data_IF_549937627586
#
_entry.id   IF_549937627586
#
_cell.length_a   1.000
_cell.length_b   1.000
_cell.length_c   1.000
_cell.angle_alpha   90.00
_cell.angle_beta   90.00
_cell.angle_gamma   90.00
#
_symmetry.space_group_name_H-M   'P 1'
#
loop_
_entity.id
_entity.type
_entity.pdbx_description
1 polymer ?
#
# COMPACT_ATOMS: atom_id res chain seq x y z
N UNK A 1 -19.40 3.66 3.57
CA UNK A 1 -19.18 2.67 3.00
C UNK A 1 -18.61 1.63 2.72
N UNK A 2 -17.73 1.34 3.09
CA UNK A 2 -17.05 -0.07 3.58
C UNK A 2 -17.50 -0.90 4.17
N UNK A 3 -18.07 -0.77 5.20
CA UNK A 3 -18.82 -1.48 6.14
C UNK A 3 -20.59 -2.11 5.46
N UNK A 4 -20.87 -1.47 4.76
CA UNK A 4 -22.13 -1.57 3.61
C UNK A 4 -22.24 -2.83 2.81
N UNK A 5 -21.01 -2.57 2.55
CA UNK A 5 -20.60 -3.96 1.25
C UNK A 5 -20.31 -5.33 2.18
N UNK A 6 -19.14 -4.99 2.76
CA UNK A 6 -18.19 -6.01 3.90
C UNK A 6 -19.84 -6.51 4.10
N UNK A 7 -20.74 -6.26 5.07
CA UNK A 7 -21.54 -7.22 5.71
C UNK A 7 -22.48 -7.54 4.91
N UNK A 8 -22.88 -7.86 3.24
CA UNK A 8 -23.98 -8.52 3.02
C UNK A 8 -23.11 -8.68 1.41
N UNK A 9 -22.57 -10.14 0.87
CA UNK A 9 -22.65 -10.42 -0.26
C UNK A 9 -23.46 -10.23 -1.62
N UNK A 10 -24.57 -9.81 -1.29
CA UNK A 10 -25.82 -9.37 -2.32
C UNK A 10 -25.56 -8.02 -1.94
N UNK A 11 -25.23 -7.05 -1.47
CA UNK A 11 -24.95 -5.61 -2.08
C UNK A 11 -23.61 -5.69 -2.40
N UNK A 12 -22.49 -6.88 -2.21
CA UNK A 12 -21.33 -6.73 -3.28
C UNK A 12 -21.27 -7.16 -4.50
N UNK A 13 -22.34 -7.98 -4.91
CA UNK A 13 -22.75 -8.25 -6.27
C UNK A 13 -23.28 -7.24 -6.56
N UNK A 14 -24.19 -6.80 -6.18
CA UNK A 14 -24.91 -5.45 -6.83
C UNK A 14 -24.41 -4.08 -7.28
N UNK A 15 -23.40 -3.94 -6.40
CA UNK A 15 -22.28 -2.77 -6.96
C UNK A 15 -21.53 -3.62 -7.80
N UNK A 16 -20.70 -4.87 -8.42
CA UNK A 16 -19.57 -5.47 -9.10
C UNK A 16 -20.96 -5.25 -10.74
N UNK A 17 -22.05 -5.46 -10.34
CA UNK A 17 -23.00 -5.73 -11.76
C UNK A 17 -23.15 -4.17 -12.03
N UNK A 18 -23.42 -3.20 -11.10
CA UNK A 18 -23.34 -1.67 -11.96
C UNK A 18 -21.69 -1.51 -12.16
N UNK A 19 -20.42 -1.95 -11.69
CA UNK A 19 -19.33 -1.55 -12.06
C UNK A 19 -19.04 -2.21 -13.96
N UNK A 20 -19.71 -3.35 -13.66
CA UNK A 20 -19.33 -4.06 -15.19
C UNK A 20 -20.41 -3.27 -16.34
N UNK A 21 -21.53 -3.24 -15.86
CA UNK A 21 -22.32 -2.04 -16.61
C UNK A 21 -21.68 -0.76 -16.94
N UNK A 22 -20.60 -0.34 -16.66
CA UNK A 22 -19.81 0.75 -16.55
C UNK A 22 -18.14 0.59 -17.50
N UNK A 23 -18.42 -0.92 -18.19
CA UNK A 23 -17.40 -1.59 -18.94
C UNK A 23 -15.98 -1.36 -18.31
N UNK A 24 -15.80 -0.99 -17.23
CA UNK A 24 -14.11 -0.68 -16.40
C UNK A 24 -13.98 -1.77 -15.71
N UNK A 25 -12.26 -1.59 -15.99
CA UNK A 25 -11.42 -2.60 -15.66
C UNK A 25 -11.25 -1.44 -14.00
N UNK A 26 -12.34 -1.34 -13.24
CA UNK A 26 -12.18 -0.95 -11.48
C UNK A 26 -12.18 -1.95 -11.20
N UNK A 27 -11.06 -1.56 -10.04
CA UNK A 27 -10.82 -2.63 -8.66
C UNK A 27 -12.54 -3.11 -7.57
N UNK A 28 -13.18 -3.90 -8.23
CA UNK A 28 -14.51 -4.09 -7.69
C UNK A 28 -14.38 -4.24 -6.10
N UNK A 29 -13.62 -3.88 -5.57
CA UNK A 29 -13.85 -3.84 -3.89
C UNK A 29 -13.44 -2.47 -3.46
N UNK A 30 -14.30 -2.51 -2.28
CA UNK A 30 -14.11 -1.47 -1.22
C UNK A 30 -13.15 -1.95 -0.15
N UNK A 31 -12.12 -0.34 0.23
CA UNK A 31 -10.90 -0.43 1.34
C UNK A 31 -11.42 0.08 2.51
N UNK A 32 -11.08 -1.17 3.77
CA UNK A 32 -11.14 -0.31 5.17
C UNK A 32 -10.05 0.45 5.01
N UNK A 33 -11.13 1.72 5.50
CA UNK A 33 -10.09 2.42 6.51
C UNK A 33 -9.69 2.27 8.39
N UNK A 34 -8.77 2.46 9.06
CA UNK A 34 -8.36 2.80 10.00
C UNK A 34 -7.45 3.81 10.30
N UNK A 35 -8.25 4.37 11.58
CA UNK A 35 -7.48 5.72 12.17
C UNK A 35 -6.36 5.89 12.70
N UNK A 36 -5.51 4.81 12.55
CA UNK A 36 -4.04 4.88 13.34
C UNK A 36 -3.44 4.58 11.67
N UNK A 37 -3.26 3.82 10.53
CA UNK A 37 -3.02 3.64 9.68
C UNK A 37 -3.26 4.69 8.32
N UNK A 38 -2.53 5.86 8.51
CA UNK A 38 -2.53 7.22 7.52
C UNK A 38 -2.38 7.45 6.21
N UNK A 39 -1.12 6.21 5.92
CA UNK A 39 -0.63 5.91 4.70
C UNK A 39 -1.74 4.92 3.71
N UNK A 40 -2.94 4.15 4.46
CA UNK A 40 -3.79 3.80 3.68
C UNK A 40 -5.06 4.78 3.14
N UNK A 41 -5.21 5.56 4.01
CA UNK A 41 -6.33 7.00 3.87
C UNK A 41 -6.27 7.34 2.51
N UNK A 42 -5.32 8.02 1.58
CA UNK A 42 -4.63 7.65 0.39
C UNK A 42 -5.29 7.00 -0.58
N UNK A 43 -5.14 5.53 -0.65
CA UNK A 43 -5.82 4.60 -0.79
C UNK A 43 -7.35 4.80 -1.28
N UNK A 44 -7.34 4.50 0.21
CA UNK A 44 -9.05 4.53 0.22
C UNK A 44 -9.60 5.74 -0.33
N UNK A 45 -9.74 6.96 -0.13
CA UNK A 45 -10.00 8.03 -0.59
C UNK A 45 -9.87 7.79 -2.42
N UNK A 46 -9.02 7.44 -3.12
CA UNK A 46 -8.36 7.40 -4.46
C UNK A 46 -9.18 6.31 -4.36
N UNK A 47 -9.88 5.09 -4.25
CA UNK A 47 -10.63 4.36 -4.28
C UNK A 47 -12.32 4.65 -4.57
N UNK A 48 -12.79 5.86 -3.58
CA UNK A 48 -13.91 6.06 -3.51
C UNK A 48 -14.26 7.04 -4.62
N UNK A 49 -13.38 7.80 -4.83
CA UNK A 49 -13.25 8.83 -6.05
C UNK A 49 -13.27 7.99 -7.46
N UNK A 50 -12.36 6.76 -7.76
CA UNK A 50 -12.48 5.94 -9.18
C UNK A 50 -13.42 5.35 -8.94
N UNK A 51 -14.29 5.20 -7.94
CA UNK A 51 -15.64 4.30 -7.77
C UNK A 51 -17.07 5.28 -7.95
N UNK A 52 -16.11 6.73 -8.10
CA UNK A 52 -18.04 7.91 -7.66
C UNK A 52 -18.65 7.77 -8.73
N UNK A 53 -18.67 7.62 -9.86
CA UNK A 53 -20.35 7.43 -10.30
C UNK A 53 -20.57 6.38 -10.65
N UNK A 54 -20.06 4.83 -10.50
CA UNK A 54 -20.70 3.55 -10.51
C UNK A 54 -20.88 3.41 -8.69
N UNK A 55 -20.85 4.22 -7.40
CA UNK A 55 -21.64 4.27 -6.68
C UNK A 55 -22.59 5.36 -6.68
N UNK A 56 -22.52 6.68 -6.76
CA UNK A 56 -23.56 7.52 -7.69
C UNK A 56 -24.60 6.72 -8.12
N UNK A 57 -24.51 6.27 -9.33
CA UNK A 57 -25.65 5.02 -9.71
C UNK A 57 -26.28 4.06 -8.82
N UNK A 58 -25.23 2.95 -8.57
CA UNK A 58 -25.63 2.18 -7.13
C UNK A 58 -26.51 2.53 -6.44
N UNK A 59 -26.32 3.59 -5.60
CA UNK A 59 -27.13 4.12 -4.74
C UNK A 59 -28.50 5.03 -5.10
N UNK A 60 -28.25 6.02 -6.01
CA UNK A 60 -29.43 6.61 -6.79
C UNK A 60 -30.40 6.06 -7.45
N UNK A 61 -29.95 5.46 -8.88
CA UNK A 61 -30.72 4.14 -9.86
C UNK A 61 -30.66 2.83 -9.24
N UNK A 62 -30.13 2.21 -9.22
CA UNK A 62 -29.88 0.81 -9.53
C UNK A 62 -30.93 -0.22 -7.77
N UNK A 63 -29.86 0.60 -6.62
CA UNK A 63 -31.06 0.01 -5.60
C UNK A 63 -32.20 0.58 -5.22
N UNK A 64 -32.44 1.78 -5.58
CA UNK A 64 -34.46 2.03 -5.75
C UNK A 64 -34.84 1.48 -6.40
N UNK A 65 -34.27 1.50 -7.58
CA UNK A 65 -35.28 0.22 -8.82
C UNK A 65 -35.90 -1.09 -8.44
N UNK A 66 -34.77 -1.35 -7.91
CA UNK A 66 -35.00 -2.94 -6.94
C UNK A 66 -35.66 -3.10 -5.81
N UNK A 67 -36.44 -1.71 -5.74
CA UNK A 67 -37.58 -1.81 -4.86
C UNK A 67 -37.10 -2.79 -3.44
N UNK A 68 -35.44 -3.19 -3.01
CA UNK A 68 -35.31 -3.94 -1.90
C UNK A 68 -35.51 -3.78 -0.46
N UNK A 69 -36.51 -4.68 0.65
CA UNK A 69 -36.91 -4.38 1.77
C UNK A 69 -35.91 -3.56 2.25
N UNK A 70 -34.54 -4.04 2.43
CA UNK A 70 -33.34 -3.36 3.34
C UNK A 70 -32.93 -1.95 3.02
N UNK A 71 -33.61 -1.62 1.96
CA UNK A 71 -33.16 -0.16 1.96
C UNK A 71 -34.29 0.98 2.78
N UNK A 72 -35.32 0.22 2.89
CA UNK A 72 -36.40 1.31 3.54
C UNK A 72 -36.36 1.53 4.82
N UNK A 73 -36.31 2.77 5.29
CA UNK A 73 -35.69 3.22 6.94
C UNK A 73 -34.21 2.78 7.25
N UNK A 74 -33.17 2.93 6.06
CA UNK A 74 -32.18 2.71 6.79
C UNK A 74 -30.97 3.88 6.86
N UNK A 75 -30.81 4.31 7.74
CA UNK A 75 -30.00 5.68 7.83
C UNK A 75 -28.59 5.60 7.72
N UNK A 76 -27.97 4.05 6.95
CA UNK A 76 -26.74 4.25 6.52
C UNK A 76 -26.86 4.26 5.11
N UNK A 77 -27.77 4.01 4.11
CA UNK A 77 -28.33 4.17 3.39
C UNK A 77 -28.19 5.76 3.13
N UNK A 78 -29.47 5.97 3.55
CA UNK A 78 -29.62 7.45 3.16
C UNK A 78 -28.38 8.93 4.00
N UNK A 79 -27.01 8.43 4.57
CA UNK A 79 -26.25 8.94 4.57
C UNK A 79 -25.03 8.86 3.88
N UNK A 80 -25.25 7.69 3.64
CA UNK A 80 -24.40 7.44 1.82
C UNK A 80 -24.91 7.86 0.57
N UNK A 81 -26.05 8.07 0.52
CA UNK A 81 -26.98 8.73 -0.27
C UNK A 81 -26.43 10.36 -0.35
N UNK A 82 -26.34 10.88 0.75
CA UNK A 82 -26.43 12.54 1.01
C UNK A 82 -25.38 12.77 1.01
N UNK A 83 -23.83 11.21 1.01
CA UNK A 83 -22.62 11.60 0.66
C UNK A 83 -22.33 12.01 -0.47
N UNK A 84 -22.48 11.23 -1.45
CA UNK A 84 -22.39 11.13 -2.82
C UNK A 84 -23.49 12.14 -3.83
N UNK A 85 -24.63 12.79 -3.26
CA UNK A 85 -25.46 13.85 -3.50
C UNK A 85 -24.01 15.02 -3.54
N UNK A 86 -22.91 15.27 -2.71
CA UNK A 86 -23.16 16.72 -1.78
C UNK A 86 -21.48 16.64 -2.84
N UNK A 87 -21.32 17.81 -3.23
CA UNK A 87 -19.98 18.33 -4.26
C UNK A 87 -19.08 18.75 -3.11
N UNK A 88 -19.48 19.54 -2.03
CA UNK A 88 -19.01 19.48 -0.92
C UNK A 88 -18.10 18.37 -0.18
N UNK A 89 -18.35 17.59 -0.14
CA UNK A 89 -18.41 16.08 0.38
C UNK A 89 -17.24 15.85 -0.66
N UNK A 90 -16.82 15.52 -1.65
CA UNK A 90 -15.96 14.99 -3.30
C UNK A 90 -15.29 16.23 -3.33
N UNK A 91 -15.40 17.49 -3.37
CA UNK A 91 -14.29 18.59 -2.93
C UNK A 91 -13.36 18.12 -1.50
N UNK A 92 -13.69 18.03 -0.86
CA UNK A 92 -13.10 17.99 0.36
C UNK A 92 -12.18 16.48 0.28
N UNK A 93 -12.70 15.49 -0.30
CA UNK A 93 -12.11 13.80 -0.66
C UNK A 93 -11.32 14.16 -1.37
N UNK A 94 -11.36 15.05 -2.41
CA UNK A 94 -10.13 15.37 -3.32
C UNK A 94 -8.74 16.33 -2.79
N UNK A 95 -9.17 16.82 -2.03
CA UNK A 95 -8.31 18.43 -1.21
C UNK A 95 -7.69 17.29 -0.56
N UNK A 96 -8.34 16.35 0.66
CA UNK A 96 -7.56 15.36 1.58
C UNK A 96 -6.79 14.71 0.58
N UNK A 97 -7.43 13.97 -0.14
CA UNK A 97 -5.99 12.99 -1.40
C UNK A 97 -4.61 13.68 -1.93
N UNK A 98 -5.15 14.92 -2.51
CA UNK A 98 -4.06 15.85 -2.51
C UNK A 98 -2.88 16.45 -1.75
N UNK A 99 -3.31 16.51 0.16
CA UNK A 99 -2.85 16.83 1.17
C UNK A 99 -1.44 15.23 0.99
N UNK A 100 -2.26 13.86 1.14
CA UNK A 100 -1.97 12.77 1.32
C UNK A 100 -0.57 12.44 0.02
N UNK A 101 -0.87 12.58 -1.37
CA UNK A 101 -0.18 12.44 -2.65
C UNK A 101 0.94 13.30 -2.47
N UNK A 102 0.94 14.71 -2.29
CA UNK A 102 2.06 15.53 -2.27
C UNK A 102 2.69 16.04 -0.98
N UNK A 103 2.62 15.62 0.26
CA UNK A 103 3.10 16.28 1.50
C UNK A 103 2.94 14.73 2.02
N UNK A 104 2.13 13.66 2.75
CA UNK A 104 2.31 12.85 3.46
C UNK A 104 3.04 11.30 2.71
N UNK A 105 2.40 10.74 1.86
CA UNK A 105 3.00 9.48 1.07
C UNK A 105 4.15 9.88 1.16
N UNK A 106 5.43 10.59 0.61
CA UNK A 106 6.59 10.36 1.03
C UNK A 106 7.47 9.89 2.07
N UNK A 107 7.19 10.72 2.78
CA UNK A 107 7.78 11.04 3.85
C UNK A 107 7.36 9.78 4.73
N UNK A 108 5.92 9.21 4.76
CA UNK A 108 5.41 8.24 5.54
C UNK A 108 6.19 6.98 4.46
N UNK A 109 6.05 6.87 3.52
CA UNK A 109 6.74 5.65 3.03
C UNK A 109 8.36 5.08 2.92
N UNK A 110 8.97 6.48 2.98
CA UNK A 110 10.61 6.29 3.26
C UNK A 110 10.54 6.07 4.69
N UNK A 111 10.10 6.32 5.67
CA UNK A 111 10.40 5.92 6.95
C UNK A 111 9.40 4.75 7.54
N UNK A 112 9.21 3.74 6.19
CA UNK A 112 8.43 2.50 6.73
C UNK A 112 9.68 1.31 6.35
N UNK A 113 10.70 2.14 5.65
CA UNK A 113 11.62 1.31 4.97
C UNK A 113 12.43 0.40 6.10
N UNK A 114 12.95 -1.26 5.87
CA UNK A 114 14.05 -1.96 7.04
C UNK A 114 15.59 -0.87 6.70
N UNK A 115 15.99 -0.55 5.84
CA UNK A 115 16.76 0.36 5.77
C UNK A 115 17.35 1.49 6.88
N UNK A 116 18.52 1.81 7.60
CA UNK A 116 18.37 2.41 8.53
C UNK A 116 18.62 3.77 8.05
N UNK A 117 17.88 4.83 8.32
CA UNK A 117 17.65 5.98 7.49
C UNK A 117 17.87 7.36 8.75
N UNK A 118 18.73 7.08 9.55
CA UNK A 118 18.49 8.10 10.45
C UNK A 118 19.31 9.38 9.82
N UNK A 119 20.05 9.13 8.90
CA UNK A 119 21.19 10.08 8.65
C UNK A 119 20.14 10.53 7.61
N UNK A 120 18.77 10.57 7.27
CA UNK A 120 17.93 11.20 6.33
C UNK A 120 17.08 12.17 7.12
N UNK A 121 16.84 11.71 8.89
CA UNK A 121 15.36 12.15 9.34
C UNK A 121 15.39 13.30 9.25
N UNK A 122 16.29 13.85 10.02
CA UNK A 122 16.33 15.88 10.28
C UNK A 122 16.11 16.59 8.67
N UNK A 123 16.80 16.18 7.60
CA UNK A 123 16.76 17.29 6.08
C UNK A 123 15.02 16.39 5.69
N UNK A 124 14.35 15.11 5.59
CA UNK A 124 13.13 14.91 5.70
C UNK A 124 12.07 15.68 6.67
N UNK A 125 12.55 15.87 8.04
CA UNK A 125 11.57 16.34 8.66
C UNK A 125 11.04 17.99 8.47
N UNK A 126 12.77 18.74 7.87
CA UNK A 126 12.74 19.90 7.52
C UNK A 126 12.03 20.34 6.31
N UNK A 127 11.96 19.56 5.77
CA UNK A 127 11.48 19.17 3.99
C UNK A 127 10.41 18.91 4.07
N UNK A 128 9.81 18.14 4.94
CA UNK A 128 7.93 17.79 5.41
C UNK A 128 6.96 19.06 5.72
N UNK A 129 7.66 19.59 6.76
CA UNK A 129 7.58 21.04 7.43
C UNK A 129 7.37 22.43 6.13
N UNK A 130 8.78 22.07 5.84
CA UNK A 130 8.20 23.10 4.63
C UNK A 130 7.57 22.74 3.35
N UNK A 131 7.11 21.53 2.88
CA UNK A 131 6.06 21.39 1.94
C UNK A 131 4.37 22.40 2.63
N UNK A 132 4.42 22.11 3.88
CA UNK A 132 3.24 22.47 3.98
C UNK A 132 2.85 23.83 4.15
N UNK A 133 3.60 24.64 4.35
CA UNK A 133 3.93 26.18 4.37
C UNK A 133 3.83 26.43 3.49
N UNK A 134 4.83 25.76 2.08
CA UNK A 134 4.60 26.18 1.02
C UNK A 134 3.41 26.04 0.12
N UNK A 135 2.47 25.43 0.54
CA UNK A 135 1.04 25.18 0.13
C UNK A 135 0.17 26.47 0.15
N UNK A 136 0.05 27.44 1.12
CA UNK A 136 -0.43 28.41 1.51
C UNK A 136 -0.11 30.31 2.12
N UNK A 137 1.15 29.58 1.79
CA UNK A 137 2.27 30.76 2.30
C UNK A 137 3.05 31.16 0.93
N UNK A 138 3.38 32.87 0.82
CA UNK A 138 4.23 32.87 -0.32
C UNK A 138 5.53 32.36 -0.24
N UNK A 139 6.13 32.09 -1.43
CA UNK A 139 7.15 31.41 -1.80
C UNK A 139 8.41 32.25 -1.30
N UNK A 140 8.63 33.37 -1.41
CA UNK A 140 9.53 34.41 -0.80
C UNK A 140 9.56 35.25 0.32
N UNK A 141 8.27 34.83 1.40
CA UNK A 141 8.42 34.86 2.80
C UNK A 141 8.72 33.62 3.32
N UNK A 142 8.37 32.46 2.80
CA UNK A 142 9.33 31.05 3.14
C UNK A 142 10.80 31.32 3.24
N UNK A 143 10.90 31.48 1.42
CA UNK A 143 12.56 31.87 1.62
C UNK A 143 12.98 30.62 1.63
N UNK A 144 14.48 30.73 1.47
CA UNK A 144 15.79 29.23 1.77
C UNK A 144 15.59 29.29 3.41
N UNK A 145 14.74 29.54 4.61
CA UNK A 145 14.86 28.51 5.34
C UNK A 145 14.40 27.63 5.20
N UNK A 146 15.04 26.64 6.69
CA UNK A 146 15.51 25.26 6.53
C UNK A 146 15.55 24.65 7.96
N UNK A 147 15.22 23.69 8.35
CA UNK A 147 15.81 23.50 10.03
C UNK A 147 14.44 24.12 10.99
N UNK A 148 15.20 24.39 12.00
CA UNK A 148 15.17 25.27 13.33
C UNK A 148 14.57 26.39 12.83
N UNK A 149 15.16 27.15 11.42
CA UNK A 149 14.32 28.47 11.13
C UNK A 149 13.21 28.41 10.51
N UNK A 150 12.79 27.26 9.97
CA UNK A 150 11.34 27.23 9.84
C UNK A 150 10.26 27.42 11.13
N UNK A 151 10.95 27.05 11.98
CA UNK A 151 9.77 27.03 13.02
C UNK A 151 9.43 28.66 13.65
N UNK A 152 10.15 29.50 12.73
CA UNK A 152 10.16 31.17 13.77
C UNK A 152 9.40 32.02 12.17
N UNK A 153 9.20 31.38 11.40
CA UNK A 153 7.64 31.46 10.83
C UNK A 153 5.96 31.39 10.97
N UNK A 154 5.68 33.06 10.92
CA UNK A 154 4.61 33.62 11.80
C UNK A 154 3.81 32.90 10.37
N UNK A 155 3.13 31.96 10.33
CA UNK A 155 1.90 31.27 9.11
C UNK A 155 0.37 32.12 9.73
N UNK A 156 0.64 32.63 10.40
CA UNK A 156 -0.58 33.05 11.00
C UNK A 156 -1.19 34.31 10.05
N UNK A 157 -0.07 35.47 9.83
CA UNK A 157 -0.11 36.79 8.69
C UNK A 157 -0.57 36.34 7.72
N UNK A 158 -2.54 37.08 7.76
CA UNK A 158 -2.87 36.85 6.40
C UNK A 158 -2.36 37.77 5.36
N UNK A 159 -0.94 38.56 5.40
CA UNK A 159 -0.97 39.27 4.53
C UNK A 159 0.32 38.31 3.57
N UNK A 160 0.89 37.33 4.58
CA UNK A 160 1.93 36.47 3.83
C UNK A 160 1.26 35.47 3.15
N UNK A 161 0.13 35.15 3.30
CA UNK A 161 -0.88 33.87 2.93
C UNK A 161 -1.43 34.27 1.51
N UNK A 162 -1.34 33.17 0.52
CA UNK A 162 -1.62 33.13 -0.59
C UNK A 162 -3.37 33.27 -0.58
N UNK A 163 -4.02 33.62 -1.78
CA UNK A 163 -5.37 34.02 -1.67
C UNK A 163 -6.40 32.84 -2.37
N UNK A 164 -7.47 32.71 -2.25
CA UNK A 164 -8.19 31.35 -2.79
C UNK A 164 -7.79 31.35 -4.23
N UNK A 165 -7.23 31.66 -4.82
CA UNK A 165 -7.06 31.50 -6.30
C UNK A 165 -5.57 31.04 -6.41
N UNK A 166 -4.49 30.95 -5.54
CA UNK A 166 -3.40 30.67 -5.54
C UNK A 166 -2.94 29.74 -4.32
N UNK A 167 -3.62 29.69 -3.12
CA UNK A 167 -3.42 28.50 -2.58
C UNK A 167 -3.37 26.98 -3.18
N UNK A 168 -3.01 26.33 -2.95
CA UNK A 168 -3.11 24.67 -3.31
C UNK A 168 -3.61 23.83 -3.03
N UNK A 169 -4.55 23.41 -3.41
CA UNK A 169 -5.67 22.63 -3.62
C UNK A 169 -5.88 21.26 -3.92
N UNK A 170 -4.90 20.97 -5.00
CA UNK A 170 -5.40 20.23 -6.26
C UNK A 170 -5.67 20.04 -6.90
N UNK A 171 -5.81 19.91 -8.36
CA UNK A 171 -6.51 19.66 -9.27
C UNK A 171 -7.49 18.85 -9.51
N UNK A 172 -8.05 17.72 -8.74
CA UNK A 172 -9.12 17.17 -8.64
C UNK A 172 -10.30 18.16 -7.55
N UNK A 173 -9.76 19.01 -6.88
CA UNK A 173 -10.08 20.14 -5.96
C UNK A 173 -10.94 21.28 -7.08
N UNK A 174 -9.79 21.55 -7.77
CA UNK A 174 -10.26 22.97 -8.65
C UNK A 174 -11.22 22.28 -9.42
N UNK A 175 -10.98 21.32 -10.17
CA UNK A 175 -12.50 20.60 -11.20
C UNK A 175 -13.58 20.62 -10.57
N UNK A 176 -13.73 20.13 -9.20
CA UNK A 176 -15.13 20.37 -7.91
C UNK A 176 -15.73 21.65 -7.54
N UNK A 177 -14.34 22.20 -7.86
CA UNK A 177 -15.02 23.79 -7.09
C UNK A 177 -15.71 24.51 -8.23
N UNK A 178 -16.18 24.34 -9.36
CA UNK A 178 -16.82 24.67 -10.54
C UNK A 178 -18.50 24.40 -10.13
N UNK A 179 -18.68 23.44 -9.49
CA UNK A 179 -19.83 22.81 -9.33
C UNK A 179 -20.92 23.44 -7.71
N UNK A 180 -19.52 24.11 -6.67
CA UNK A 180 -20.28 24.74 -5.92
C UNK A 180 -20.79 25.81 -5.95
N UNK A 181 -21.70 26.65 -5.02
CA UNK A 181 -22.26 28.23 -4.58
C UNK A 181 -21.34 28.27 -4.53
N UNK A 182 -20.86 30.36 -4.49
CA UNK A 182 -20.27 30.55 -3.90
C UNK A 182 -19.64 30.94 -2.42
N UNK A 183 -20.84 30.64 -1.48
CA UNK A 183 -21.30 30.64 0.26
C UNK A 183 -20.60 28.96 0.25
N UNK A 184 -20.67 28.01 -0.36
CA UNK A 184 -19.94 26.55 -0.29
C UNK A 184 -18.43 26.71 -0.86
N UNK A 185 -18.23 27.30 -1.83
CA UNK A 185 -16.52 27.84 -1.69
C UNK A 185 -15.59 28.91 -0.81
N UNK A 186 -16.34 29.39 -0.30
CA UNK A 186 -16.12 30.59 0.74
C UNK A 186 -15.86 29.72 2.01
N UNK A 187 -17.12 28.91 1.99
CA UNK A 187 -16.82 28.12 3.53
C UNK A 187 -15.81 26.94 3.39
N UNK A 188 -15.21 26.46 2.22
CA UNK A 188 -14.37 25.37 1.58
C UNK A 188 -12.97 25.94 1.93
N UNK A 189 -12.91 27.10 1.59
CA UNK A 189 -11.48 27.58 1.31
C UNK A 189 -11.17 28.20 3.26
N UNK A 190 -12.00 28.45 3.81
CA UNK A 190 -12.03 28.69 5.22
C UNK A 190 -11.35 27.39 6.19
N UNK A 191 -12.32 26.27 5.55
CA UNK A 191 -11.87 24.91 5.94
C UNK A 191 -10.71 24.55 5.33
N UNK A 192 -10.29 24.82 4.45
CA UNK A 192 -8.62 24.58 3.74
C UNK A 192 -7.80 25.08 4.66
N UNK A 193 -7.74 26.62 5.02
CA UNK A 193 -7.28 27.47 5.66
C UNK A 193 -6.60 26.97 7.13
N UNK A 194 -8.10 26.61 7.64
CA UNK A 194 -8.04 25.97 9.00
C UNK A 194 -7.23 24.37 9.24
N UNK A 195 -7.41 23.90 8.26
CA UNK A 195 -6.58 22.15 7.71
C UNK A 195 -4.97 22.48 7.64
N UNK A 196 -4.45 23.70 7.37
CA UNK A 196 -3.40 24.14 7.07
C UNK A 196 -3.13 24.68 8.65
N UNK A 197 -3.34 25.37 8.53
CA UNK A 197 -2.79 25.84 10.40
C UNK A 197 -2.86 25.21 11.09
N UNK A 198 -4.29 24.25 11.78
CA UNK A 198 -3.64 22.94 12.67
C UNK A 198 -2.67 22.34 12.37
N UNK A 199 -2.27 21.56 11.03
CA UNK A 199 -0.77 20.79 10.28
C UNK A 199 0.23 21.65 10.89
N UNK A 200 0.09 22.75 10.67
CA UNK A 200 1.62 23.39 10.58
C UNK A 200 1.75 23.86 11.96
N UNK A 201 1.01 24.13 12.76
CA UNK A 201 0.85 24.06 14.62
C UNK A 201 1.59 22.99 14.94
N UNK A 202 0.78 21.53 14.20
CA UNK A 202 1.04 20.39 14.83
C UNK A 202 2.55 19.80 14.91
N UNK A 203 3.26 20.11 13.12
CA UNK A 203 4.49 20.14 12.92
C UNK A 203 5.47 20.74 13.99
N UNK A 204 4.97 22.29 14.08
CA UNK A 204 5.97 23.25 14.48
C UNK A 204 6.05 22.71 16.04
N UNK A 205 5.03 22.32 16.77
CA UNK A 205 5.10 21.55 17.93
C UNK A 205 5.76 20.13 18.65
N UNK A 206 5.64 19.43 17.31
CA UNK A 206 5.89 17.72 17.65
C UNK A 206 7.37 17.18 16.47
N UNK A 207 7.66 18.24 15.54
CA UNK A 207 9.07 18.24 14.89
C UNK A 207 10.31 18.38 15.55
N UNK A 208 11.45 17.56 15.75
CA UNK A 208 12.46 18.12 16.49
C UNK A 208 13.48 19.01 15.82
N UNK A 209 12.90 19.92 15.12
CA UNK A 209 13.42 20.85 13.85
C UNK A 209 15.19 21.55 14.17
N UNK A 210 14.69 21.73 15.98
CA UNK A 210 16.90 22.19 16.72
C UNK A 210 16.68 21.05 17.28
N UNK A 211 17.12 19.83 16.78
CA UNK A 211 17.78 18.51 17.37
C UNK A 211 18.88 18.76 16.78
N UNK A 212 20.52 18.86 17.42
CA UNK A 212 21.85 19.28 16.57
C UNK A 212 21.97 18.13 16.21
N UNK A 213 21.64 16.93 17.18
CA UNK A 213 22.43 15.39 17.06
C UNK A 213 21.83 14.74 15.18
N UNK A 214 20.07 14.97 15.81
CA UNK A 214 19.82 14.42 14.40
C UNK A 214 20.61 15.50 13.14
N UNK A 215 20.72 17.00 13.05
CA UNK A 215 21.24 17.39 12.00
C UNK A 215 22.90 17.35 11.44
N UNK A 216 23.41 16.91 13.09
CA UNK A 216 24.84 16.74 12.92
C UNK A 216 25.04 15.17 12.24
N UNK A 217 24.05 14.05 12.30
CA UNK A 217 24.28 12.87 12.12
C UNK A 217 23.46 12.51 10.47
N UNK A 218 23.22 13.99 9.76
CA UNK A 218 22.83 13.82 8.11
C UNK A 218 24.45 13.66 7.32
N UNK A 219 25.71 14.25 8.12
CA UNK A 219 26.98 14.13 7.65
C UNK A 219 27.25 13.13 6.86
N UNK A 220 26.66 11.96 7.79
CA UNK A 220 26.89 10.12 7.28
C UNK A 220 26.66 9.84 6.13
N UNK A 221 25.55 11.03 5.39
CA UNK A 221 25.22 10.72 3.75
C UNK A 221 25.84 11.59 2.88
N UNK A 222 26.75 11.17 2.11
CA UNK A 222 27.64 11.45 0.60
C UNK A 222 27.08 12.94 0.67
N UNK A 223 26.24 13.60 0.09
CA UNK A 223 25.53 14.46 -0.06
C UNK A 223 25.42 15.83 0.86
N UNK A 224 25.74 15.13 1.98
CA UNK A 224 25.82 16.24 2.97
C UNK A 224 27.25 16.54 3.98
N UNK A 225 28.46 15.90 3.28
CA UNK A 225 29.61 15.90 3.46
C UNK A 225 30.11 17.14 3.24
N UNK A 226 30.45 17.95 4.49
CA UNK A 226 31.42 19.06 4.02
C UNK A 226 33.07 18.73 3.87
N UNK A 227 33.59 19.43 3.39
CA UNK A 227 35.30 19.19 3.15
C UNK A 227 36.29 19.19 5.02
N UNK A 228 35.35 19.50 6.12
CA UNK A 228 35.63 19.05 7.04
C UNK A 228 34.43 18.96 8.14
N UNK A 229 34.67 18.21 8.52
CA UNK A 229 33.07 17.70 9.23
C UNK A 229 33.19 16.64 10.55
N UNK A 230 34.74 16.64 10.69
CA UNK A 230 35.27 16.77 12.29
C UNK A 230 34.85 17.04 13.33
N UNK A 231 34.21 18.22 13.20
CA UNK A 231 33.79 18.66 15.06
C UNK A 231 32.35 18.41 15.11
N UNK A 232 31.09 17.38 13.56
CA UNK A 232 29.92 17.34 13.89
C UNK A 232 30.28 16.05 14.43
N UNK A 233 31.41 14.87 13.65
CA UNK A 233 32.03 13.70 14.28
C UNK A 233 31.70 13.76 15.88
N UNK A 234 32.55 14.90 16.06
CA UNK A 234 32.54 14.81 18.04
C UNK A 234 31.59 14.82 18.45
N UNK A 235 30.67 15.97 18.08
CA UNK A 235 29.38 16.11 18.45
C UNK A 235 28.56 15.04 18.77
N UNK A 236 28.61 14.11 17.43
CA UNK A 236 27.62 12.97 17.58
C UNK A 236 28.24 11.82 18.28
N UNK A 237 29.45 12.12 18.92
CA UNK A 237 30.47 11.12 19.48
C UNK A 237 29.94 11.30 20.98
N UNK A 238 30.20 12.44 21.34
CA UNK A 238 30.05 13.27 22.81
C UNK A 238 28.04 13.12 22.96
N UNK A 239 27.65 12.90 22.07
CA UNK A 239 25.89 12.51 22.36
C UNK A 239 25.49 11.40 23.11
N UNK A 240 26.64 10.45 22.71
CA UNK A 240 26.30 9.30 22.80
C UNK A 240 27.33 8.80 24.11
N UNK A 241 26.85 8.91 25.20
CA UNK A 241 27.42 8.76 26.12
C UNK A 241 27.93 6.96 26.79
N UNK A 242 29.59 6.75 26.61
CA UNK A 242 29.81 5.77 27.29
C UNK A 242 30.29 4.82 25.57
N UNK A 243 30.02 5.48 24.40
CA UNK A 243 30.61 4.80 23.02
C UNK A 243 31.85 5.06 22.90
N UNK A 244 32.34 6.14 23.22
CA UNK A 244 33.83 6.25 22.87
C UNK A 244 34.34 7.31 24.28
N UNK A 245 35.58 6.64 24.47
CA UNK A 245 36.54 7.24 25.50
C UNK A 245 36.82 8.69 25.04
N UNK A 246 37.31 9.64 25.53
CA UNK A 246 38.19 10.92 25.32
C UNK A 246 38.95 10.62 24.21
N UNK A 247 40.20 10.00 24.13
CA UNK A 247 41.29 9.52 23.49
C UNK A 247 40.73 9.02 21.91
N UNK A 248 39.41 8.33 21.99
CA UNK A 248 39.01 7.60 20.73
C UNK A 248 38.23 9.22 20.00
N UNK A 249 38.04 9.85 21.30
CA UNK A 249 37.02 10.85 20.41
C UNK A 249 37.93 12.02 19.48
N UNK A 250 39.31 12.13 20.11
CA UNK A 250 39.93 12.71 20.26
C UNK A 250 40.61 11.97 18.23
N UNK A 251 41.06 11.65 18.33
CA UNK A 251 41.62 10.48 17.09
C UNK A 251 40.17 10.67 16.08
N UNK A 252 39.44 11.12 15.81
CA UNK A 252 38.37 11.65 14.98
C UNK A 252 38.35 12.17 14.01
N UNK A 253 39.53 13.45 14.48
CA UNK A 253 39.58 14.64 13.57
C UNK A 253 40.21 13.97 12.23
N UNK A 254 41.11 13.09 12.16
CA UNK A 254 41.89 12.49 10.69
C UNK A 254 41.40 11.84 10.01
N UNK A 255 39.79 11.33 10.53
CA UNK A 255 39.28 10.25 10.10
C UNK A 255 37.93 10.13 9.22
N UNK A 256 38.60 11.36 8.25
CA UNK A 256 37.39 11.96 7.74
C UNK A 256 36.80 10.77 6.38
N UNK A 257 37.14 9.70 6.64
CA UNK A 257 35.91 8.43 5.34
C UNK A 257 36.10 9.11 4.12
N UNK A 258 36.79 10.08 3.31
CA UNK A 258 37.05 10.64 2.41
C UNK A 258 36.91 10.03 0.99
N UNK A 259 36.75 8.11 1.02
CA UNK A 259 36.77 7.87 -0.58
C UNK A 259 36.09 8.05 -1.10
N UNK A 260 36.28 8.31 -2.29
CA UNK A 260 35.29 8.44 -3.23
C UNK A 260 34.46 6.80 -3.76
N UNK A 261 33.54 6.71 -3.32
CA UNK A 261 33.11 5.27 -3.36
C UNK A 261 32.14 5.87 -3.74
N UNK A 262 31.13 5.36 -5.06
CA UNK A 262 29.38 5.42 -5.68
C UNK A 262 28.54 4.98 -4.22
N UNK A 263 27.76 6.32 -3.83
CA UNK A 263 26.59 5.89 -3.15
C UNK A 263 25.59 4.59 -3.67
N UNK A 264 25.22 3.88 -2.14
CA UNK A 264 24.02 3.05 -2.53
C UNK A 264 22.98 3.14 -1.41
N UNK A 265 23.10 2.17 -0.78
CA UNK A 265 22.42 2.57 0.62
C UNK A 265 24.11 2.91 1.83
N UNK A 266 23.13 3.24 3.04
CA UNK A 266 24.18 4.12 4.15
C UNK A 266 24.73 2.80 4.42
N UNK A 267 24.48 1.44 4.81
CA UNK A 267 24.88 1.16 5.62
C UNK A 267 26.07 0.41 4.89
N UNK A 268 25.70 -0.34 3.27
CA UNK A 268 26.42 -0.70 2.46
C UNK A 268 28.17 0.29 2.05
N UNK A 269 27.19 1.81 2.12
CA UNK A 269 28.75 2.88 1.87
C UNK A 269 29.59 2.88 2.86
N UNK A 270 28.74 2.48 3.63
CA UNK A 270 30.33 2.60 5.33
C UNK A 270 30.76 1.30 5.48
N UNK A 271 29.70 -0.17 5.07
CA UNK A 271 30.51 -1.09 5.29
C UNK A 271 32.09 -1.37 3.57
N UNK A 272 31.66 -0.51 2.92
CA UNK A 272 33.18 -0.44 2.06
C UNK A 272 33.87 0.42 2.80
N UNK A 273 33.40 1.73 2.97
CA UNK A 273 34.77 2.54 3.93
C UNK A 273 35.38 1.88 4.83
N UNK A 274 34.59 1.18 5.82
CA UNK A 274 34.95 0.87 6.84
C UNK A 274 35.93 -0.41 6.85
N UNK A 275 35.37 -1.47 5.58
CA UNK A 275 36.76 -2.38 5.24
C UNK A 275 37.60 -2.28 4.95
N UNK A 276 38.04 -1.13 4.75
CA UNK A 276 39.43 -0.50 3.79
C UNK A 276 40.65 -0.80 5.57
N UNK A 277 41.80 -1.65 4.90
CA UNK A 277 42.93 -1.93 5.84
C UNK A 277 44.06 -0.97 5.45
N UNK A 278 45.12 -0.78 6.29
CA UNK A 278 46.10 -0.24 6.85
C UNK A 278 47.14 -1.54 5.82
N UNK A 279 48.19 -1.30 5.26
CA UNK A 279 48.77 -2.02 4.85
C UNK A 279 49.80 -3.28 5.54
N UNK A 280 49.45 -2.75 7.45
CA UNK A 280 49.30 -4.12 8.08
C UNK A 280 48.30 -4.89 8.39
N UNK A 281 47.08 -4.56 7.57
CA UNK A 281 46.31 -5.90 7.81
C UNK A 281 44.97 -5.34 8.47
N UNK A 282 45.70 -3.77 10.03
CA UNK A 282 44.42 -3.74 10.69
C UNK A 282 43.51 -2.38 9.59
N UNK A 283 42.16 -2.40 10.50
CA UNK A 283 41.15 -1.52 10.19
C UNK A 283 41.73 -0.12 9.81
N UNK A 284 41.62 0.34 8.96
CA UNK A 284 42.01 2.27 8.70
C UNK A 284 41.48 3.09 9.41
N UNK A 285 39.90 2.81 9.93
CA UNK A 285 38.58 2.98 10.92
C UNK A 285 38.35 2.46 11.65
N UNK A 286 39.16 2.83 12.81
CA UNK A 286 38.70 1.18 13.77
C UNK A 286 37.49 2.12 14.49
N UNK A 287 38.05 3.68 15.21
CA UNK A 287 37.00 4.64 15.89
C UNK A 287 35.33 5.15 15.35
N UNK A 288 35.93 4.95 13.82
CA UNK A 288 34.74 6.06 13.23
C UNK A 288 33.60 4.76 12.55
N UNK A 289 34.21 3.71 13.00
CA UNK A 289 33.40 2.08 12.42
C UNK A 289 32.61 1.58 13.68
N UNK A 290 33.39 2.10 14.82
CA UNK A 290 32.47 2.03 16.46
C UNK A 290 31.09 3.23 16.18
N UNK A 291 31.50 4.24 15.65
CA UNK A 291 30.67 5.16 16.04
C UNK A 291 29.82 4.79 14.93
N UNK A 292 29.98 5.21 13.72
CA UNK A 292 28.63 4.86 12.76
C UNK A 292 27.49 3.50 12.89
N UNK A 293 28.68 2.54 12.96
CA UNK A 293 27.97 1.03 13.18
C UNK A 293 26.52 1.58 14.44
N UNK A 294 27.06 2.11 15.50
CA UNK A 294 25.59 2.09 16.55
C UNK A 294 25.30 3.56 15.90
N UNK A 295 25.32 4.56 15.33
CA UNK A 295 24.50 5.20 14.91
C UNK A 295 23.67 5.06 14.02
N UNK A 296 23.87 3.78 13.27
CA UNK A 296 22.78 3.05 12.25
C UNK A 296 22.03 2.15 12.81
N UNK A 297 21.88 1.88 13.62
CA UNK A 297 21.26 0.78 14.59
C UNK A 297 19.76 2.18 15.45
N UNK A 298 20.41 3.39 15.61
CA UNK A 298 19.15 4.04 16.06
C UNK A 298 17.85 3.80 15.10
N UNK A 299 16.21 3.67 15.68
CA UNK A 299 15.54 3.35 15.00
C UNK A 299 15.80 4.89 14.75
N UNK A 300 14.72 5.19 13.52
CA UNK A 300 14.09 6.16 12.93
C UNK A 300 13.11 6.25 12.92
N UNK A 301 12.02 4.82 13.05
CA UNK A 301 10.29 4.94 12.89
C UNK A 301 10.50 4.51 14.10
N UNK A 302 8.59 4.06 13.78
CA UNK A 302 8.19 3.35 14.58
C UNK A 302 7.55 2.05 13.65
N UNK A 303 8.02 1.72 12.53
CA UNK A 303 7.41 1.14 11.43
C UNK A 303 8.34 -0.98 12.03
N UNK A 304 9.68 -0.82 12.32
CA UNK A 304 10.17 -1.42 12.78
C UNK A 304 9.20 -2.80 13.91
N UNK A 305 9.12 -1.64 15.22
CA UNK A 305 8.22 -1.94 16.20
C UNK A 305 6.61 -2.71 15.42
N UNK A 306 6.22 -1.98 15.35
CA UNK A 306 4.74 -2.67 14.03
C UNK A 306 5.13 -3.45 13.47
N UNK A 307 6.15 -3.79 13.03
CA UNK A 307 6.35 -5.22 12.12
C UNK A 307 6.86 -6.30 12.77
N UNK A 308 7.64 -6.27 14.03
CA UNK A 308 7.68 -6.96 15.24
C UNK A 308 6.02 -7.51 15.84
N UNK A 309 4.85 -6.52 16.25
CA UNK A 309 3.80 -6.73 16.49
C UNK A 309 2.66 -7.43 15.59
N UNK A 310 3.00 -7.56 13.69
CA UNK A 310 2.09 -8.26 13.65
C UNK A 310 2.69 -9.46 13.12
N UNK A 311 3.97 -10.17 13.17
CA UNK A 311 4.57 -10.65 13.22
C UNK A 311 4.03 -12.27 14.56
N UNK A 312 3.90 -10.91 15.86
CA UNK A 312 3.60 -11.73 16.99
C UNK A 312 1.82 -11.61 16.96
N UNK A 313 1.11 -11.39 15.82
CA UNK A 313 -0.08 -11.34 16.07
C UNK A 313 -0.47 -12.90 15.08
N UNK A 314 0.42 -12.79 13.94
CA UNK A 314 0.13 -13.69 13.00
C UNK A 314 1.06 -15.37 13.90
N UNK A 315 1.92 -15.20 15.26
CA UNK A 315 2.55 -15.92 15.89
C UNK A 315 1.76 -16.91 16.76
N UNK A 316 0.90 -15.75 17.37
CA UNK A 316 -0.40 -15.83 18.41
C UNK A 316 -1.77 -15.86 17.97
N UNK A 317 -2.18 -16.47 17.29
CA UNK A 317 -3.67 -16.56 17.01
C UNK A 317 -4.70 -16.77 18.06
N UNK A 318 -5.94 -16.15 17.96
CA UNK A 318 -6.68 -15.69 18.84
C UNK A 318 -7.12 -17.03 19.58
N UNK A 319 -6.90 -18.23 19.30
CA UNK A 319 -7.08 -19.39 19.64
C UNK A 319 -5.72 -20.08 20.29
N UNK A 320 -4.72 -19.35 20.93
CA UNK A 320 -3.73 -19.65 21.32
C UNK A 320 -3.69 -18.50 22.56
N UNK A 321 -4.40 -18.03 23.05
CA UNK A 321 -3.94 -17.07 24.14
C UNK A 321 -3.63 -17.22 25.85
N UNK A 322 -2.96 -18.65 25.72
CA UNK A 322 -2.50 -18.97 26.72
C UNK A 322 -0.84 -19.27 26.96
N UNK A 323 -0.20 -18.49 25.81
CA UNK A 323 1.16 -18.04 25.80
C UNK A 323 1.66 -17.67 26.60
N UNK A 324 2.68 -18.28 27.83
CA UNK A 324 3.15 -17.10 28.62
C UNK A 324 4.32 -16.23 27.96
N UNK A 325 4.37 -15.13 28.44
CA UNK A 325 5.54 -13.98 27.71
C UNK A 325 7.00 -14.88 27.12
N UNK A 326 7.30 -16.02 28.29
CA UNK A 326 8.43 -16.76 28.10
C UNK A 326 8.09 -17.24 26.72
N UNK A 327 6.82 -18.41 26.25
CA UNK A 327 6.63 -19.01 25.56
C UNK A 327 6.74 -18.15 24.03
N UNK A 328 6.35 -16.84 24.13
CA UNK A 328 6.25 -15.65 22.73
C UNK A 328 7.61 -15.40 22.82
N UNK A 329 8.47 -15.13 24.07
CA UNK A 329 9.80 -14.93 23.63
C UNK A 329 10.81 -15.87 22.70
N UNK A 330 10.81 -17.14 23.46
CA UNK A 330 11.71 -18.41 23.10
C UNK A 330 11.26 -18.37 21.00
N UNK A 331 9.61 -18.10 20.93
CA UNK A 331 8.81 -18.77 19.61
C UNK A 331 9.79 -17.19 18.76
N UNK A 332 9.82 -16.03 19.18
CA UNK A 332 9.91 -15.05 18.57
C UNK A 332 11.86 -15.04 18.33
N UNK A 333 12.48 -15.68 19.14
CA UNK A 333 13.60 -15.69 19.18
C UNK A 333 14.23 -17.19 17.95
N UNK A 334 13.18 -18.24 18.35
CA UNK A 334 13.47 -19.28 16.93
C UNK A 334 13.11 -18.62 15.62
N UNK A 335 11.99 -17.82 15.79
CA UNK A 335 11.89 -17.18 13.86
C UNK A 335 12.56 -15.86 13.87
N UNK A 336 13.47 -15.34 14.55
CA UNK A 336 14.19 -14.35 13.93
C UNK A 336 15.72 -15.18 13.75
N UNK A 337 16.17 -16.05 14.41
CA UNK A 337 17.45 -16.99 14.67
C UNK A 337 17.06 -17.67 13.15
N UNK A 338 16.11 -18.35 12.98
CA UNK A 338 15.74 -18.92 11.53
C UNK A 338 15.93 -17.90 10.02
N UNK A 339 15.04 -16.68 10.89
CA UNK A 339 15.09 -15.41 9.47
C UNK A 339 16.48 -15.07 9.15
N UNK A 340 17.57 -14.91 10.08
CA UNK A 340 18.89 -14.41 10.04
C UNK A 340 19.51 -15.53 9.27
N UNK A 341 19.52 -16.63 9.74
CA UNK A 341 20.11 -18.26 9.18
C UNK A 341 20.17 -18.42 7.78
N UNK A 342 18.45 -18.77 7.70
CA UNK A 342 18.02 -19.34 7.28
C UNK A 342 17.91 -18.43 5.21
N UNK A 343 18.46 -17.17 5.44
CA UNK A 343 18.75 -16.48 3.72
C UNK A 343 16.92 -16.31 3.08
N UNK A 344 15.98 -15.96 4.42
CA UNK A 344 14.33 -16.62 4.08
C UNK A 344 14.59 -17.96 3.09
N UNK A 345 14.84 -18.72 2.40
CA UNK A 345 15.10 -19.97 1.34
C UNK A 345 14.18 -20.79 1.45
N UNK A 346 14.23 -21.41 2.95
CA UNK A 346 14.21 -22.53 3.15
C UNK A 346 12.70 -22.73 3.16
N UNK A 347 11.71 -22.20 3.24
CA UNK A 347 10.14 -22.03 3.38
C UNK A 347 9.63 -21.10 2.01
N UNK A 348 10.01 -19.99 2.43
CA UNK A 348 9.53 -18.78 0.83
C UNK A 348 9.16 -19.17 -0.52
N UNK A 349 10.10 -19.87 -0.97
CA UNK A 349 9.77 -20.25 -2.93
C UNK A 349 9.06 -21.61 -2.33
N UNK A 350 8.68 -22.04 -1.64
CA UNK A 350 7.74 -23.29 -1.51
C UNK A 350 6.36 -23.08 -1.56
N UNK A 351 6.25 -21.71 -0.30
CA UNK A 351 4.60 -21.83 0.01
C UNK A 351 4.02 -20.43 -1.18
N UNK A 352 5.02 -19.63 -1.97
CA UNK A 352 4.60 -18.39 -2.71
C UNK A 352 3.77 -19.94 -4.09
N UNK A 353 4.94 -20.90 -4.32
CA UNK A 353 4.44 -21.44 -5.79
C UNK A 353 3.66 -22.53 -5.57
N UNK A 354 3.15 -22.87 -4.07
CA UNK A 354 2.13 -23.14 -3.90
C UNK A 354 0.52 -22.88 -4.01
N UNK A 355 1.19 -21.47 -3.52
CA UNK A 355 -0.28 -20.56 -3.37
C UNK A 355 -0.47 -20.05 -5.05
N UNK A 356 0.48 -19.95 -5.67
CA UNK A 356 0.64 -19.84 -6.93
C UNK A 356 -0.24 -20.69 -7.70
N UNK A 357 0.43 -21.82 -7.50
CA UNK A 357 -0.52 -22.89 -8.26
C UNK A 357 -1.91 -23.48 -8.02
N UNK A 358 -2.23 -22.59 -6.71
CA UNK A 358 -3.82 -23.78 -5.79
C UNK A 358 -4.63 -22.22 -6.69
N UNK A 359 -3.90 -20.86 -6.60
CA UNK A 359 -5.15 -19.89 -7.32
C UNK A 359 -5.02 -20.31 -9.04
N UNK A 360 -3.69 -20.46 -9.51
CA UNK A 360 -4.24 -21.04 -10.78
C UNK A 360 -5.00 -21.92 -11.54
N UNK A 361 -4.98 -22.95 -10.59
CA UNK A 361 -5.91 -24.31 -10.19
C UNK A 361 -7.69 -23.40 -10.11
N UNK A 362 -7.62 -22.59 -9.39
CA UNK A 362 -9.08 -22.52 -9.04
C UNK A 362 -9.42 -20.99 -9.97
N UNK A 363 -9.04 -20.13 -10.36
CA UNK A 363 -9.00 -19.36 -11.78
C UNK A 363 -9.45 -20.18 -12.79
N UNK A 364 -8.74 -21.12 -13.11
CA UNK A 364 -9.66 -22.04 -14.28
C UNK A 364 -10.67 -22.66 -14.33
N UNK A 365 -11.07 -23.52 -12.35
CA UNK A 365 -12.07 -23.81 -12.18
C UNK A 365 -13.44 -22.93 -12.34
N UNK A 366 -13.33 -21.79 -11.84
CA UNK A 366 -14.18 -20.75 -11.99
C UNK A 366 -14.28 -20.48 -13.58
N UNK A 367 -13.12 -19.99 -14.27
CA UNK A 367 -13.92 -19.90 -16.21
C UNK A 367 -14.60 -21.12 -16.42
N UNK A 368 -14.29 -22.21 -16.26
CA UNK A 368 -14.36 -23.96 -16.40
C UNK A 368 -16.13 -23.67 -16.21
N UNK A 369 -16.23 -23.66 -14.83
CA UNK A 369 -18.12 -22.93 -14.36
C UNK A 369 -18.65 -21.99 -15.13
N UNK A 370 -17.69 -21.12 -15.28
CA UNK A 370 -18.60 -19.98 -16.37
C UNK A 370 -19.45 -20.42 -17.37
N UNK A 371 -18.11 -20.75 -18.22
CA UNK A 371 -18.30 -21.24 -19.61
C UNK A 371 -19.57 -22.26 -19.88
N UNK A 372 -19.24 -23.45 -18.79
CA UNK A 372 -20.43 -24.28 -18.28
C UNK A 372 -21.87 -23.93 -18.21
N UNK A 373 -21.99 -22.23 -17.53
CA UNK A 373 -22.87 -22.19 -17.31
C UNK A 373 -23.94 -21.41 -18.67
N UNK A 374 -22.67 -20.79 -19.06
CA UNK A 374 -22.69 -20.05 -20.65
C UNK A 374 -23.54 -21.27 -21.60
N UNK A 375 -22.48 -22.38 -22.04
CA UNK A 375 -23.32 -23.44 -22.71
C UNK A 375 -24.71 -23.90 -21.99
N UNK A 376 -24.92 -23.97 -20.78
CA UNK A 376 -26.38 -24.23 -20.78
C UNK A 376 -27.03 -23.48 -20.83
N UNK A 377 -27.05 -22.20 -20.61
CA UNK A 377 -27.89 -20.90 -21.52
C UNK A 377 -28.08 -20.90 -22.71
N UNK A 378 -26.76 -21.51 -23.79
CA UNK A 378 -27.18 -21.31 -25.12
C UNK A 378 -27.63 -22.61 -25.21
N UNK A 379 -27.44 -23.93 -24.87
CA UNK A 379 -28.70 -24.86 -24.96
C UNK A 379 -29.68 -24.89 -24.86
N UNK A 380 -30.33 -24.03 -23.78
CA UNK A 380 -31.99 -23.85 -23.70
C UNK A 380 -31.93 -22.68 -24.70
N UNK A 381 -31.89 -22.22 -25.20
CA UNK A 381 -31.96 -21.03 -26.35
C UNK A 381 -32.08 -21.79 -27.70
N UNK A 382 -31.33 -22.45 -28.07
CA UNK A 382 -31.38 -23.46 -28.78
C UNK A 382 -32.76 -24.73 -28.78
N UNK A 383 -32.96 -25.20 -27.59
CA UNK A 383 -34.03 -26.22 -27.61
C UNK A 383 -35.70 -24.96 -27.62
N UNK A 384 -35.41 -23.49 -26.96
CA UNK A 384 -36.60 -22.93 -27.70
C UNK A 384 -36.69 -22.49 -28.83
N UNK A 385 -35.70 -22.00 -29.29
CA UNK A 385 -35.76 -21.81 -31.42
C UNK A 385 -36.07 -23.21 -32.12
N UNK A 386 -35.62 -24.39 -31.14
CA UNK A 386 -36.24 -25.62 -32.40
C UNK A 386 -37.62 -25.50 -32.03
N UNK A 387 -38.61 -25.68 -30.66
CA UNK A 387 -39.86 -25.63 -30.26
C UNK A 387 -40.60 -24.56 -31.07
N UNK A 388 -40.11 -23.01 -31.35
CA UNK A 388 -40.54 -22.13 -32.04
C UNK A 388 -40.44 -22.87 -33.83
N UNK A 389 -39.29 -23.64 -34.02
CA UNK A 389 -39.35 -24.10 -35.48
C UNK A 389 -40.54 -24.56 -35.79
N UNK A 390 -40.52 -26.02 -34.89
CA UNK A 390 -42.05 -26.97 -35.19
C UNK A 390 -43.40 -26.20 -35.50
N UNK A 391 -43.59 -25.32 -33.99
CA UNK A 391 -44.89 -24.49 -34.34
C UNK A 391 -44.61 -23.31 -35.68
N UNK A 392 -44.16 -23.48 -36.02
CA UNK A 392 -43.52 -22.12 -37.35
C UNK A 392 -44.16 -23.30 -38.76
N UNK A 393 -43.75 -24.67 -38.73
CA UNK A 393 -43.75 -25.42 -39.64
C UNK A 393 -45.24 -25.65 -39.55
N UNK A 394 -45.70 -25.84 -38.56
CA UNK A 394 -47.08 -26.50 -38.50
C UNK A 394 -48.02 -25.44 -38.88
N UNK A 395 -47.80 -24.18 -38.57
CA UNK A 395 -48.18 -23.30 -39.10
C UNK A 395 -48.36 -22.37 -40.63
N UNK A 396 -47.17 -22.99 -40.76
CA UNK A 396 -47.19 -22.29 -42.83
C UNK A 396 -46.31 -21.07 -42.67
N UNK A 397 -46.00 -20.83 -41.33
CA UNK A 397 -45.30 -19.05 -41.58
C UNK A 397 -44.15 -19.21 -41.74
N UNK A 398 -43.21 -18.91 -43.11
CA UNK A 398 -42.09 -18.52 -43.02
C UNK A 398 -41.30 -17.53 -42.79
N UNK A 399 -41.86 -16.52 -42.33
CA UNK A 399 -40.89 -15.63 -41.45
C UNK A 399 -40.51 -16.21 -40.36
N UNK A 400 -41.40 -16.74 -39.70
CA UNK A 400 -41.21 -17.17 -38.09
C UNK A 400 -40.46 -18.61 -38.29
N UNK A 401 -39.91 -19.03 -39.16
CA UNK A 401 -39.38 -20.34 -39.97
C UNK A 401 -37.54 -19.49 -40.12
N UNK A 402 -37.54 -18.55 -40.49
CA UNK A 402 -36.62 -18.07 -41.00
C UNK A 402 -35.96 -17.47 -39.88
N UNK A 403 -36.85 -16.85 -38.55
CA UNK A 403 -36.23 -16.24 -37.39
C UNK A 403 -35.78 -17.11 -36.52
N UNK A 404 -36.52 -18.71 -36.62
CA UNK A 404 -36.23 -19.64 -35.75
C UNK A 404 -34.84 -20.20 -35.80
N UNK A 405 -34.47 -20.73 -37.12
CA UNK A 405 -33.57 -21.02 -37.92
C UNK A 405 -32.38 -20.20 -37.57
N UNK A 406 -32.23 -19.29 -37.93
CA UNK A 406 -30.91 -18.19 -37.42
C UNK A 406 -30.83 -17.90 -35.91
N UNK A 407 -32.03 -18.22 -35.50
CA UNK A 407 -31.38 -18.55 -34.00
C UNK A 407 -30.72 -19.30 -33.25
N UNK A 408 -30.84 -20.82 -33.96
CA UNK A 408 -30.49 -22.34 -33.85
C UNK A 408 -29.05 -21.85 -34.88
N UNK A 409 -28.89 -21.47 -35.72
CA UNK A 409 -27.88 -21.47 -36.07
C UNK A 409 -26.82 -20.82 -35.42
N UNK A 410 -27.14 -19.61 -35.09
CA UNK A 410 -26.46 -18.38 -33.79
C UNK A 410 -26.18 -19.44 -32.74
N UNK A 411 -27.22 -20.18 -32.32
CA UNK A 411 -26.85 -20.63 -31.38
C UNK A 411 -25.52 -21.92 -31.33
N UNK A 412 -25.51 -22.70 -32.03
CA UNK A 412 -24.84 -23.76 -32.65
C UNK A 412 -23.42 -23.52 -32.73
N UNK A 413 -23.25 -21.91 -33.42
CA UNK A 413 -22.39 -21.63 -34.00
C UNK A 413 -21.52 -21.16 -31.85
N UNK A 414 -22.24 -20.62 -31.25
CA UNK A 414 -22.11 -19.98 -30.26
C UNK A 414 -21.18 -21.20 -29.28
N UNK A 415 -21.86 -21.93 -29.38
CA UNK A 415 -21.94 -23.24 -28.58
C UNK A 415 -20.42 -24.50 -29.04
N UNK A 416 -20.30 -24.60 -30.37
CA UNK A 416 -19.27 -24.83 -30.95
C UNK A 416 -17.81 -24.24 -30.35
N UNK A 417 -17.84 -23.03 -30.10
CA UNK A 417 -16.98 -21.75 -29.73
C UNK A 417 -16.86 -21.99 -28.33
N UNK A 418 -18.03 -22.13 -27.32
CA UNK A 418 -17.57 -22.23 -25.94
C UNK A 418 -17.15 -23.91 -25.51
N UNK A 419 -17.40 -24.67 -26.64
CA UNK A 419 -17.17 -26.62 -26.66
C UNK A 419 -15.47 -26.57 -26.67
N UNK A 420 -15.31 -25.67 -27.64
CA UNK A 420 -13.19 -25.42 -27.97
C UNK A 420 -13.04 -24.90 -26.70
N UNK A 421 -13.36 -23.87 -26.00
CA UNK A 421 -12.73 -23.06 -24.87
C UNK A 421 -12.22 -23.57 -23.82
N UNK A 422 -13.93 -24.69 -23.36
CA UNK A 422 -13.62 -25.71 -22.62
C UNK A 422 -12.82 -26.97 -22.66
N UNK A 423 -12.47 -27.19 -23.70
CA UNK A 423 -11.53 -28.17 -24.30
C UNK A 423 -9.84 -27.82 -23.53
N UNK A 424 -9.67 -26.53 -24.23
CA UNK A 424 -8.45 -25.60 -23.93
C UNK A 424 -8.41 -25.92 -22.72
N UNK A 425 -9.47 -25.15 -22.22
CA UNK A 425 -9.16 -24.85 -20.35
C UNK A 425 -9.33 -26.55 -19.53
N UNK A 426 -9.74 -27.90 -19.94
CA UNK A 426 -9.39 -28.43 -19.65
C UNK A 426 -8.31 -29.05 -19.57
N UNK A 427 -7.53 -28.81 -20.60
CA UNK A 427 -6.07 -29.48 -21.35
C UNK A 427 -4.94 -28.82 -20.14
N UNK A 428 -5.26 -27.45 -19.63
CA UNK A 428 -4.44 -26.65 -18.77
C UNK A 428 -4.70 -26.62 -17.26
N UNK A 429 -5.52 -27.10 -17.38
CA UNK A 429 -6.66 -28.20 -15.59
C UNK A 429 -5.58 -28.85 -15.56
N UNK A 430 -5.34 -30.16 -16.87
CA UNK A 430 -4.68 -31.53 -16.10
C UNK A 430 -3.35 -31.16 -16.22
N UNK A 431 -2.51 -30.07 -17.22
CA UNK A 431 -1.68 -29.48 -16.94
C UNK A 431 -1.07 -29.35 -15.62
N UNK A 432 -1.61 -28.50 -14.53
CA UNK A 432 -1.43 -27.92 -13.55
C UNK A 432 -1.97 -29.32 -12.42
N UNK A 433 -2.72 -29.62 -12.37
CA UNK A 433 -2.72 -31.00 -11.28
C UNK A 433 -1.72 -31.67 -11.49
N UNK A 434 -1.15 -32.00 -12.93
CA UNK A 434 0.40 -32.84 -12.83
C UNK A 434 1.19 -32.20 -12.11
N UNK A 435 1.37 -30.79 -12.71
CA UNK A 435 2.22 -30.11 -12.38
C UNK A 435 2.28 -29.88 -10.38
N UNK A 436 0.93 -29.66 -10.11
CA UNK A 436 0.53 -30.08 -8.67
C UNK A 436 0.92 -31.32 -7.70
N UNK A 437 0.28 -32.23 -8.52
CA UNK A 437 1.03 -33.97 -7.79
C UNK A 437 2.75 -33.95 -8.05
N UNK A 438 3.45 -33.39 -8.70
CA UNK A 438 4.56 -33.36 -8.87
C UNK A 438 5.05 -32.62 -7.84
N UNK A 439 5.10 -31.14 -7.78
CA UNK A 439 5.46 -30.84 -6.77
C UNK A 439 5.06 -31.25 -5.28
N UNK A 440 4.03 -31.70 -4.94
CA UNK A 440 3.48 -32.27 -3.64
C UNK A 440 4.22 -33.27 -3.15
N UNK A 441 4.18 -34.14 -4.62
CA UNK A 441 4.63 -35.92 -4.33
C UNK A 441 6.20 -36.31 -3.88
N UNK A 442 7.24 -35.05 -4.78
CA UNK A 442 8.32 -34.92 -4.23
C UNK A 442 8.56 -34.22 -2.55
N UNK A 443 7.73 -33.27 -2.44
CA UNK A 443 7.51 -33.06 -0.74
C UNK A 443 7.47 -34.28 0.26
N UNK A 444 6.23 -35.57 -0.35
CA UNK A 444 6.61 -36.58 0.61
C UNK A 444 7.97 -37.18 0.50
N UNK A 445 8.26 -37.75 -0.19
CA UNK A 445 9.83 -38.03 -0.77
C UNK A 445 10.56 -37.87 0.57
N UNK A 446 10.65 -36.17 0.39
CA UNK A 446 11.63 -35.40 1.10
C UNK A 446 11.30 -35.72 2.52
N UNK A 447 10.12 -35.61 2.81
CA UNK A 447 9.81 -35.78 4.04
C UNK A 447 9.84 -36.91 5.08
N UNK A 448 9.91 -38.05 3.95
CA UNK A 448 10.28 -39.38 4.62
C UNK A 448 11.70 -39.72 4.64
N UNK A 449 12.28 -39.05 3.50
CA UNK A 449 14.12 -39.22 3.88
C UNK A 449 14.92 -38.24 4.94
N UNK A 450 13.98 -37.04 4.87
CA UNK A 450 14.56 -36.81 6.64
C UNK A 450 14.28 -37.15 8.19
N UNK A 451 12.81 -38.32 7.92
CA UNK A 451 12.67 -39.27 8.62
C UNK A 451 13.61 -40.20 9.06
N UNK A 452 13.94 -41.21 7.90
CA UNK A 452 14.73 -41.87 8.09
C UNK A 452 16.04 -41.44 8.48
N UNK A 453 16.44 -40.53 7.95
CA UNK A 453 18.15 -40.08 8.56
C UNK A 453 18.00 -39.50 9.95
N UNK A 454 16.97 -39.22 10.44
CA UNK A 454 16.72 -38.85 11.94
C UNK A 454 16.83 -40.03 12.67
N UNK A 455 16.53 -40.74 12.08
CA UNK A 455 16.12 -42.42 12.77
C UNK A 455 17.20 -43.18 13.13
N UNK A 456 18.38 -43.11 11.62
CA UNK A 456 19.94 -43.88 11.79
C UNK A 456 20.70 -42.91 12.63
N UNK A 457 20.45 -41.60 13.32
CA UNK A 457 21.75 -40.77 14.48
C UNK A 457 20.97 -41.12 15.45
N UNK A 458 20.37 -41.81 15.82
CA UNK A 458 20.04 -42.35 17.46
C UNK A 458 20.02 -44.00 17.46
N UNK A 459 21.01 -44.72 17.00
CA UNK A 459 21.70 -45.83 17.97
C UNK A 459 22.89 -45.96 17.90
#
# INVERSE_FOLDING_TARGET
MYSWFKQSPARKQDLIDVIDDFNCIMEKSMLYFTNTRWVLLGKVITRILTLWEPLHECFLTFLPDNQKVQIRNNERYDRIKLTLTSYVIKIRLHFILFLCETIFDRFLTLFQQEAPLIHLLHYELSSLYRMILLKFLAHDYVGDKAGGDLLDIDFKLNEKQLNNKHIRIGEGSRKVLTHLTQKERDTFFEDVKKIYHATTEYFKKNLPLKNSFLRDVQILHPSFKSTQYSDELERIARAVPGLLTDREIDCLQGDSGSECITYHRIDYYWNTILGITTADGRPKYPTLGKLIKNILIIPHGKADIERGFSINENMVPQNRSLLSDTSINGLRSTYDGVKFTGNGSSHKALYESRTEILKEEEELLIKQSDLQRELNQTTSIITDGSKRLQLALKNKNSLDIDRATILIDGGDTKSKTIIEQLSKITEELIKIQKKRKDTFGQQQQKRQKTTTDSSININ
#
